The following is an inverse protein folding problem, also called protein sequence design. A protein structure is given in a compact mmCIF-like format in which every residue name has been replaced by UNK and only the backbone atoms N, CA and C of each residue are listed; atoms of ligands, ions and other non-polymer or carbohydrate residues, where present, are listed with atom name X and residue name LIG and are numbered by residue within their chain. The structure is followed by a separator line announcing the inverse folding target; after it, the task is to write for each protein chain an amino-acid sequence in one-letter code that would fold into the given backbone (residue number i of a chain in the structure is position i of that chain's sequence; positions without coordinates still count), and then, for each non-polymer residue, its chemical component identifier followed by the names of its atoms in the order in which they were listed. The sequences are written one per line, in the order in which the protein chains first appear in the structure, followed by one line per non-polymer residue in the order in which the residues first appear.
data_IF_119589246658
#
_entry.id   IF_119589246658
#
_cell.length_a   1.000
_cell.length_b   1.000
_cell.length_c   1.000
_cell.angle_alpha   90.00
_cell.angle_beta   90.00
_cell.angle_gamma   90.00
#
_symmetry.space_group_name_H-M   'P 1'
#
loop_
_entity.id
_entity.type
_entity.pdbx_description
1 polymer ?
#
# COMPACT_ATOMS: atom_id res chain seq x y z
N UNK A 1 10.04 5.97 -54.22
CA UNK A 1 10.90 7.27 -54.78
C UNK A 1 9.74 8.17 -53.88
N UNK A 2 10.33 8.47 -53.01
CA UNK A 2 9.79 10.04 -52.16
C UNK A 2 8.60 10.72 -52.50
N UNK A 3 7.72 11.12 -51.20
CA UNK A 3 8.03 12.34 -50.48
C UNK A 3 6.88 12.60 -48.76
N UNK A 4 7.71 12.82 -48.29
CA UNK A 4 6.95 13.03 -46.94
C UNK A 4 6.38 15.08 -47.19
N UNK A 5 5.05 15.27 -46.69
CA UNK A 5 4.76 16.69 -46.09
C UNK A 5 3.81 16.37 -45.08
N UNK A 6 3.74 16.85 -44.07
CA UNK A 6 4.62 17.66 -43.27
C UNK A 6 3.77 18.98 -42.71
N UNK A 7 3.53 18.70 -41.27
CA UNK A 7 2.49 19.67 -40.14
C UNK A 7 2.75 19.46 -39.33
N UNK A 8 3.77 20.15 -38.63
CA UNK A 8 3.91 20.42 -36.95
C UNK A 8 2.70 21.69 -36.87
N UNK A 9 2.25 21.78 -35.30
CA UNK A 9 1.94 22.97 -34.83
C UNK A 9 1.15 22.23 -33.72
N UNK A 10 0.86 23.12 -32.78
CA UNK A 10 1.78 23.56 -31.45
C UNK A 10 1.28 23.48 -30.15
N UNK A 11 2.04 23.46 -29.16
CA UNK A 11 1.55 23.19 -27.88
C UNK A 11 1.51 24.90 -27.68
N UNK A 12 0.24 25.07 -26.70
CA UNK A 12 0.09 26.31 -25.79
C UNK A 12 -0.88 26.25 -25.20
N UNK A 13 -1.36 26.37 -23.97
CA UNK A 13 -2.19 27.00 -23.19
C UNK A 13 -2.05 27.27 -21.63
N UNK A 14 -1.35 28.43 -21.19
CA UNK A 14 -1.29 29.86 -20.45
C UNK A 14 -1.51 29.26 -19.13
N UNK A 15 -0.26 29.31 -18.40
CA UNK A 15 -0.38 29.65 -16.89
C UNK A 15 -0.71 31.05 -16.85
N UNK A 16 -1.99 31.33 -15.74
CA UNK A 16 -1.90 32.20 -15.68
C UNK A 16 -2.90 32.04 -14.17
N UNK A 17 -2.29 32.39 -12.79
CA UNK A 17 -2.72 33.00 -11.89
C UNK A 17 -3.94 33.25 -11.23
N UNK A 18 -4.26 33.13 -9.62
CA UNK A 18 -5.43 33.43 -9.25
C UNK A 18 -5.85 35.15 -9.23
N UNK A 19 -7.51 34.96 -9.29
CA UNK A 19 -8.22 36.00 -8.50
C UNK A 19 -9.74 35.92 -8.11
N UNK A 20 -9.73 36.68 -6.86
CA UNK A 20 -11.17 36.28 -5.77
C UNK A 20 -11.84 36.50 -6.75
N UNK A 21 -13.08 35.62 -6.23
CA UNK A 21 -14.62 35.58 -7.07
C UNK A 21 -15.49 35.60 -5.68
N UNK A 22 -15.68 36.42 -4.71
CA UNK A 22 -16.79 36.69 -4.22
C UNK A 22 -18.20 36.54 -4.54
N UNK A 23 -18.76 35.08 -4.81
CA UNK A 23 -19.63 35.20 -5.90
C UNK A 23 -20.99 34.76 -4.75
N UNK A 24 -22.17 35.62 -5.11
CA UNK A 24 -23.06 35.61 -4.21
C UNK A 24 -23.47 34.15 -4.47
N UNK A 25 -24.26 33.12 -3.15
CA UNK A 25 -24.85 32.13 -3.25
C UNK A 25 -26.07 32.08 -3.75
N UNK A 26 -26.66 32.19 -5.19
CA UNK A 26 -27.57 31.58 -6.30
C UNK A 26 -27.69 30.17 -5.88
N UNK A 27 -28.14 29.59 -5.06
CA UNK A 27 -28.85 27.92 -5.04
C UNK A 27 -29.01 27.54 -5.91
N UNK A 28 -28.44 27.65 -7.43
CA UNK A 28 -28.61 26.63 -8.50
C UNK A 28 -28.48 24.97 -7.75
N UNK A 29 -29.88 24.44 -8.46
CA UNK A 29 -29.86 22.76 -8.17
C UNK A 29 -28.65 22.45 -9.12
N UNK A 30 -27.40 22.39 -8.74
CA UNK A 30 -26.11 22.05 -9.38
C UNK A 30 -26.28 20.34 -9.45
N UNK A 31 -26.32 20.07 -10.83
CA UNK A 31 -26.44 18.91 -11.31
C UNK A 31 -24.88 17.91 -10.34
N UNK A 32 -25.70 16.91 -9.64
CA UNK A 32 -24.81 16.20 -8.43
C UNK A 32 -23.88 15.24 -9.46
N UNK A 33 -22.54 15.84 -9.83
CA UNK A 33 -21.46 14.80 -10.40
C UNK A 33 -20.49 14.34 -9.39
N UNK A 34 -20.29 13.48 -9.64
CA UNK A 34 -19.60 12.02 -8.90
C UNK A 34 -17.90 12.50 -9.28
N UNK A 35 -17.48 13.22 -8.06
CA UNK A 35 -16.01 13.24 -8.45
C UNK A 35 -15.43 11.96 -7.89
N UNK A 36 -14.56 11.09 -8.42
CA UNK A 36 -13.63 10.28 -7.83
C UNK A 36 -12.46 10.84 -7.31
N UNK A 37 -11.98 10.24 -5.91
CA UNK A 37 -10.48 10.69 -5.49
C UNK A 37 -9.36 10.68 -6.09
N UNK A 38 -8.75 11.50 -6.45
CA UNK A 38 -7.27 11.07 -7.18
C UNK A 38 -6.83 9.76 -7.10
N UNK A 39 -6.61 9.24 -8.47
CA UNK A 39 -5.83 7.80 -8.48
C UNK A 39 -4.75 7.15 -7.10
N UNK A 40 -3.68 8.41 -7.00
CA UNK A 40 -2.71 8.56 -5.44
C UNK A 40 -3.45 8.19 -4.51
N UNK A 41 -4.61 8.63 -4.33
CA UNK A 41 -5.25 8.22 -3.02
C UNK A 41 -6.17 6.76 -2.86
N UNK A 42 -6.51 6.48 -4.05
CA UNK A 42 -6.97 5.34 -4.74
C UNK A 42 -5.87 3.64 -4.39
N UNK A 43 -4.78 4.16 -4.50
CA UNK A 43 -3.36 3.27 -4.52
C UNK A 43 -3.27 2.93 -3.17
N UNK A 44 -3.39 4.26 -2.31
CA UNK A 44 -2.35 4.43 -1.26
C UNK A 44 -2.98 3.45 0.04
N UNK A 45 -3.55 2.81 -0.32
CA UNK A 45 -4.41 1.55 0.86
C UNK A 45 -3.90 0.31 0.74
N UNK A 46 -3.29 0.06 -0.68
CA UNK A 46 -2.44 -1.39 -0.56
C UNK A 46 -1.08 -1.24 -0.07
N UNK A 47 -1.03 -1.18 1.18
CA UNK A 47 0.46 -1.46 1.79
C UNK A 47 0.23 -2.97 2.53
N UNK A 48 0.98 -3.57 0.69
CA UNK A 48 1.21 -4.92 1.31
C UNK A 48 1.79 -4.92 3.20
N UNK A 49 1.42 -5.74 3.53
CA UNK A 49 2.17 -6.23 5.05
C UNK A 49 3.32 -6.47 4.45
N UNK A 50 4.31 -5.61 5.15
CA UNK A 50 5.55 -5.63 4.56
C UNK A 50 5.83 -7.08 5.98
N UNK A 51 6.26 -8.17 5.55
CA UNK A 51 6.49 -9.13 6.65
C UNK A 51 8.28 -8.44 6.80
N UNK A 52 8.03 -7.97 7.75
CA UNK A 52 9.66 -7.08 7.60
C UNK A 52 10.54 -8.68 8.37
N UNK A 53 10.58 -9.70 8.09
CA UNK A 53 10.84 -10.73 8.56
C UNK A 53 10.75 -11.51 7.56
N UNK A 54 10.79 -11.56 6.52
CA UNK A 54 10.60 -12.34 5.18
C UNK A 54 11.98 -12.83 4.80
N UNK A 55 12.94 -11.94 4.84
CA UNK A 55 14.68 -12.09 4.13
C UNK A 55 15.27 -12.74 5.67
N UNK A 56 14.92 -13.01 6.83
CA UNK A 56 15.39 -13.15 7.88
C UNK A 56 15.53 -14.47 8.27
N UNK A 57 16.66 -15.33 7.86
CA UNK A 57 16.90 -16.57 8.31
C UNK A 57 16.74 -16.90 9.61
N UNK A 58 15.86 -17.41 10.54
CA UNK A 58 15.74 -17.92 11.66
C UNK A 58 16.35 -18.69 12.15
N UNK A 59 17.20 -18.21 13.36
CA UNK A 59 17.38 -19.49 14.30
C UNK A 59 16.60 -20.70 14.96
N UNK A 60 17.02 -21.92 15.51
CA UNK A 60 16.02 -22.62 15.80
C UNK A 60 15.39 -22.41 17.11
N UNK A 61 16.47 -21.09 17.88
CA UNK A 61 16.38 -21.20 19.25
C UNK A 61 15.45 -19.78 19.27
N UNK A 62 15.08 -19.10 17.82
CA UNK A 62 13.81 -18.33 17.62
C UNK A 62 12.88 -18.79 17.60
N UNK A 63 12.92 -19.73 16.70
CA UNK A 63 11.75 -20.49 16.42
C UNK A 63 11.10 -20.90 17.56
N UNK A 64 11.98 -21.82 18.97
CA UNK A 64 11.42 -22.17 19.94
C UNK A 64 10.79 -21.05 20.64
N UNK A 65 11.61 -20.18 21.11
CA UNK A 65 11.24 -19.20 21.80
C UNK A 65 9.58 -18.25 21.11
N UNK A 66 9.48 -17.76 19.70
CA UNK A 66 8.18 -17.86 19.52
C UNK A 66 7.33 -18.98 19.62
N UNK A 67 7.89 -19.83 19.23
CA UNK A 67 6.35 -20.96 19.72
C UNK A 67 5.91 -20.85 20.55
N UNK A 68 6.88 -20.50 22.01
CA UNK A 68 6.46 -20.59 23.34
C UNK A 68 5.54 -19.31 23.85
N UNK A 69 5.87 -17.97 23.39
CA UNK A 69 5.34 -17.03 23.17
C UNK A 69 4.11 -17.01 22.31
N UNK A 70 3.84 -17.71 21.61
CA UNK A 70 2.61 -18.08 20.82
C UNK A 70 1.89 -19.04 21.69
N UNK A 71 2.01 -19.95 21.99
CA UNK A 71 1.49 -20.70 23.34
C UNK A 71 0.88 -20.14 24.47
N UNK A 72 1.88 -19.14 25.15
CA UNK A 72 1.14 -18.12 26.42
C UNK A 72 0.47 -16.98 25.62
N UNK A 73 0.55 -16.63 24.62
CA UNK A 73 -0.05 -15.07 23.85
C UNK A 73 -1.57 -16.12 23.66
N UNK A 74 -1.87 -16.98 23.09
CA UNK A 74 -3.31 -17.62 22.88
C UNK A 74 -3.64 -18.70 24.57
N UNK A 75 -2.53 -18.60 25.55
CA UNK A 75 -3.33 -19.70 26.39
C UNK A 75 -3.57 -20.81 26.55
N UNK A 76 -2.46 -22.00 25.63
CA UNK A 76 -2.69 -23.13 24.93
C UNK A 76 -1.27 -23.44 25.42
N UNK A 77 -1.36 -25.35 25.87
CA UNK A 77 -0.47 -25.72 26.69
C UNK A 77 0.21 -26.11 25.17
N UNK A 78 1.82 -26.03 24.96
CA UNK A 78 2.20 -26.40 23.95
C UNK A 78 2.58 -28.06 23.84
N UNK A 79 2.21 -27.97 22.23
CA UNK A 79 2.57 -29.56 21.81
C UNK A 79 4.13 -30.62 22.58
N UNK A 80 4.05 -31.26 22.80
CA UNK A 80 5.41 -31.95 23.87
C UNK A 80 6.32 -32.58 22.69
N UNK A 81 5.14 -32.95 21.80
CA UNK A 81 5.78 -33.56 20.85
C UNK A 81 6.71 -32.48 19.56
N UNK A 82 6.36 -31.65 19.36
CA UNK A 82 6.91 -30.30 18.67
C UNK A 82 8.05 -29.67 18.98
N UNK A 83 8.15 -29.48 20.53
CA UNK A 83 9.03 -29.51 21.33
C UNK A 83 10.44 -30.46 21.44
N UNK A 84 9.90 -31.77 21.36
CA UNK A 84 11.21 -32.58 21.45
C UNK A 84 11.65 -32.64 19.92
N UNK A 85 10.92 -32.60 18.81
CA UNK A 85 11.53 -32.68 17.60
C UNK A 85 12.36 -31.44 17.37
N UNK A 86 11.80 -30.03 18.30
CA UNK A 86 12.38 -28.52 17.75
C UNK A 86 13.94 -28.70 18.91
N UNK A 87 13.97 -29.60 19.75
CA UNK A 87 15.19 -29.73 20.89
C UNK A 87 16.11 -30.74 20.21
N UNK A 88 15.74 -31.86 19.10
CA UNK A 88 16.66 -32.89 18.39
C UNK A 88 17.24 -32.05 17.68
N UNK A 89 16.86 -30.99 16.75
CA UNK A 89 17.30 -30.43 15.86
C UNK A 89 18.67 -29.67 16.58
N UNK A 90 18.34 -28.99 17.41
CA UNK A 90 19.26 -27.81 18.14
C UNK A 90 21.37 -28.72 18.39
N UNK A 91 21.10 -29.64 17.81
CA UNK A 91 22.42 -30.42 17.96
C UNK A 91 23.50 -30.10 17.35
#
# INVERSE_FOLDING_TARGET
MTRLDGKESEEQTDEATEEKNETEKKKSKAEKHVSFPPDEQIVSGFAEFQNRNADRCLTLTEIMAAYQQSCSKHQVQPNARVLELLQAHLK
#
